data_IF_270083328648
#
_entry.id   IF_270083328648
#
_cell.length_a   1.000
_cell.length_b   1.000
_cell.length_c   1.000
_cell.angle_alpha   90.00
_cell.angle_beta   90.00
_cell.angle_gamma   90.00
#
_symmetry.space_group_name_H-M   'P 1'
#
loop_
_entity.id
_entity.type
_entity.pdbx_description
1 polymer ?
#
# COMPACT_ATOMS: atom_id res chain seq x y z
N UNK A 1 -6.10 -4.78 20.38
CA UNK A 1 -6.82 -4.01 19.02
C UNK A 1 -5.89 -4.59 17.79
N UNK A 2 -6.53 -4.84 16.66
CA UNK A 2 -5.49 -4.90 15.43
C UNK A 2 -5.26 -3.82 14.69
N UNK A 3 -4.06 -4.02 14.13
CA UNK A 3 -3.62 -2.50 13.29
C UNK A 3 -3.11 -2.90 11.71
N UNK A 4 -3.21 -2.21 10.84
CA UNK A 4 -2.86 -2.49 9.73
C UNK A 4 -1.65 -1.28 9.07
N UNK A 5 -1.10 -1.90 8.18
CA UNK A 5 -0.11 -0.98 7.41
C UNK A 5 -0.42 -1.25 5.89
N UNK A 6 -0.84 -0.25 4.87
CA UNK A 6 -1.70 -0.37 3.26
C UNK A 6 -0.05 0.19 3.06
N UNK A 7 0.05 -0.95 2.10
CA UNK A 7 1.20 -0.75 0.93
C UNK A 7 -0.09 -0.59 -0.64
N UNK A 8 0.46 -0.38 -1.84
CA UNK A 8 -0.14 -0.09 -3.09
C UNK A 8 -0.58 -1.64 -3.36
N UNK A 9 0.34 -2.97 -3.20
CA UNK A 9 -0.04 -4.31 -3.56
C UNK A 9 -0.58 -5.09 -2.13
N UNK A 10 0.10 -4.77 -1.38
CA UNK A 10 -0.59 -5.45 -0.39
C UNK A 10 -1.04 -4.84 1.30
N UNK A 11 -1.43 -5.39 1.81
CA UNK A 11 -1.46 -4.50 3.72
C UNK A 11 -0.91 -5.79 4.13
N UNK A 12 -0.27 -5.24 5.22
CA UNK A 12 0.42 -6.13 6.62
C UNK A 12 -0.86 -5.74 7.90
N UNK A 13 -1.18 -6.85 8.18
CA UNK A 13 -2.15 -6.68 9.35
C UNK A 13 -1.39 -7.52 10.58
N UNK A 14 -1.25 -6.65 11.45
CA UNK A 14 -0.78 -7.47 13.17
C UNK A 14 -1.39 -6.66 14.01
N UNK A 15 -0.55 -7.15 15.69
CA UNK A 15 -1.36 -5.83 16.69
C UNK A 15 -0.86 -4.73 16.49
N UNK A 16 -1.89 -3.84 16.92
CA UNK A 16 -1.86 -2.47 17.30
C UNK A 16 -0.90 -2.17 17.81
N UNK A 17 -0.15 -2.23 18.81
CA UNK A 17 1.56 -2.16 19.27
C UNK A 17 2.60 -2.47 18.48
N UNK A 18 2.56 -3.49 17.52
CA UNK A 18 3.47 -3.99 16.08
C UNK A 18 3.22 -2.34 15.33
N UNK A 19 2.29 -2.23 14.97
CA UNK A 19 1.93 -0.80 14.03
C UNK A 19 2.63 0.42 14.85
N UNK A 20 1.82 0.89 15.98
CA UNK A 20 2.98 1.80 16.69
C UNK A 20 4.12 1.68 16.85
N UNK A 21 4.84 0.49 17.19
CA UNK A 21 6.32 0.11 17.12
C UNK A 21 7.10 0.60 15.83
N UNK A 22 6.22 -0.03 14.68
CA UNK A 22 6.67 0.60 13.32
C UNK A 22 6.86 2.34 13.15
N UNK A 23 5.24 3.11 13.58
CA UNK A 23 5.33 4.14 13.21
C UNK A 23 6.04 4.94 13.95
N UNK A 24 6.10 4.70 15.64
CA UNK A 24 7.35 5.24 16.02
C UNK A 24 8.75 5.37 15.79
N UNK A 25 9.35 4.13 15.42
CA UNK A 25 10.66 3.78 14.26
C UNK A 25 10.62 4.57 13.63
N UNK A 26 9.63 4.90 12.64
CA UNK A 26 9.56 5.82 11.33
C UNK A 26 9.47 7.44 11.96
N UNK A 27 9.03 7.61 12.84
CA UNK A 27 8.89 9.29 12.85
C UNK A 27 10.27 9.42 13.95
N UNK A 28 11.51 8.48 14.35
CA UNK A 28 12.49 8.98 14.89
C UNK A 28 13.48 9.06 13.95
N UNK A 29 12.89 8.84 12.49
CA UNK A 29 13.94 8.52 11.08
C UNK A 29 13.59 9.67 10.26
N UNK A 30 12.27 10.31 9.87
CA UNK A 30 12.06 10.94 9.06
C UNK A 30 13.00 12.03 9.36
N UNK A 31 13.08 12.97 8.16
CA UNK A 31 13.95 14.29 8.02
C UNK A 31 12.90 15.48 8.34
N UNK A 32 11.62 15.12 8.08
CA UNK A 32 10.62 15.99 7.75
C UNK A 32 10.25 16.32 9.04
N UNK A 33 9.98 17.70 9.56
CA UNK A 33 8.97 17.84 11.40
C UNK A 33 7.92 17.86 11.14
N UNK A 34 7.29 17.61 10.32
CA UNK A 34 5.80 17.88 10.17
C UNK A 34 5.23 16.69 10.14
N UNK A 35 5.79 15.77 9.31
CA UNK A 35 5.45 14.73 9.03
C UNK A 35 5.68 13.60 10.02
N UNK A 36 7.09 13.96 10.87
CA UNK A 36 7.25 13.41 12.39
C UNK A 36 6.06 13.66 13.33
N UNK A 37 5.71 14.93 13.62
CA UNK A 37 4.50 15.18 14.45
C UNK A 37 3.27 14.76 14.06
N UNK A 38 3.00 14.51 12.88
CA UNK A 38 2.02 13.78 12.35
C UNK A 38 1.97 12.24 13.07
N UNK A 39 3.06 11.90 12.42
CA UNK A 39 2.83 10.35 13.18
C UNK A 39 3.07 10.07 14.52
N UNK A 40 3.27 11.19 15.24
CA UNK A 40 3.44 11.08 17.03
C UNK A 40 1.96 11.12 17.33
N UNK A 41 1.43 12.30 16.57
CA UNK A 41 -0.04 12.80 17.30
C UNK A 41 -0.91 11.73 16.47
N UNK A 42 -0.52 10.82 15.84
CA UNK A 42 -1.49 9.31 15.31
C UNK A 42 -1.44 8.32 16.44
N UNK A 43 -0.03 8.07 16.73
CA UNK A 43 0.24 7.08 17.67
C UNK A 43 -0.11 7.72 19.09
N UNK A 44 -0.15 8.92 19.31
CA UNK A 44 -0.39 9.20 21.01
C UNK A 44 -2.55 9.65 20.99
N UNK A 45 -3.07 9.31 19.61
CA UNK A 45 -4.34 9.12 19.67
C UNK A 45 -4.46 7.73 19.66
N UNK A 46 -4.11 6.78 19.56
CA UNK A 46 -4.16 5.12 19.18
C UNK A 46 -4.27 4.63 17.85
N UNK A 47 -3.78 5.59 17.12
CA UNK A 47 -4.23 5.04 15.05
C UNK A 47 -3.34 4.27 14.97
N UNK A 48 -4.03 3.11 15.02
CA UNK A 48 -3.61 1.86 14.45
C UNK A 48 -3.61 1.41 13.03
N UNK A 49 -3.63 2.45 12.51
CA UNK A 49 -3.72 2.75 10.78
C UNK A 49 -3.13 3.01 10.36
N UNK A 50 -1.64 2.71 9.51
CA UNK A 50 -0.40 3.67 8.93
C UNK A 50 -0.80 3.55 7.06
N UNK A 51 -1.27 4.16 6.06
CA UNK A 51 -1.17 4.19 4.99
C UNK A 51 -0.33 4.72 3.78
N UNK A 52 0.96 4.06 3.33
CA UNK A 52 1.85 4.09 2.67
C UNK A 52 1.64 3.85 1.43
N UNK A 53 0.69 3.43 0.49
CA UNK A 53 0.35 3.31 -0.52
C UNK A 53 0.61 4.25 -1.78
N UNK A 54 0.66 5.97 -1.10
CA UNK A 54 1.13 6.62 -1.91
C UNK A 54 2.87 7.42 -2.15
N UNK A 55 2.83 7.02 -3.84
CA UNK A 55 4.63 7.52 -3.66
C UNK A 55 5.13 8.51 -2.87
N UNK A 56 4.44 9.34 -2.47
CA UNK A 56 4.93 10.65 -1.53
C UNK A 56 5.35 10.27 -0.55
N UNK A 57 4.82 8.54 0.43
CA UNK A 57 5.45 8.39 1.45
C UNK A 57 7.05 7.55 1.17
N UNK A 58 7.34 7.48 0.10
CA UNK A 58 8.83 6.89 -0.31
C UNK A 58 9.61 6.97 0.70
N UNK A 59 9.48 7.82 1.14
CA UNK A 59 10.95 7.61 2.36
C UNK A 59 10.49 7.08 3.55
N UNK A 60 9.33 6.93 3.82
CA UNK A 60 8.81 6.51 5.23
C UNK A 60 8.58 5.21 4.57
N UNK A 61 8.67 4.48 3.33
CA UNK A 61 9.01 3.20 2.81
C UNK A 61 10.39 2.69 2.90
N UNK A 62 11.25 3.90 2.51
CA UNK A 62 13.29 3.31 2.43
C UNK A 62 13.11 3.28 4.27
N UNK A 63 12.64 4.09 4.99
CA UNK A 63 13.25 4.04 6.16
C UNK A 63 12.18 1.94 6.92
N UNK A 64 11.37 2.03 6.42
CA UNK A 64 11.17 0.57 6.68
C UNK A 64 11.62 -0.33 5.69
N UNK A 65 12.05 -0.37 4.70
CA UNK A 65 12.42 -0.85 3.83
C UNK A 65 14.02 -1.22 4.48
N UNK A 66 14.53 -0.18 4.50
CA UNK A 66 16.26 -0.27 4.38
C UNK A 66 17.07 -0.30 6.19
N UNK A 67 15.95 0.40 6.89
CA UNK A 67 16.46 1.03 8.40
C UNK A 67 15.93 0.28 9.36
N UNK A 68 14.71 -0.26 9.24
CA UNK A 68 13.84 -1.24 10.21
C UNK A 68 14.96 -2.61 10.25
N UNK A 69 14.94 -3.03 9.21
CA UNK A 69 15.88 -4.76 9.27
C UNK A 69 17.03 -4.29 9.95
N UNK A 70 17.90 -3.53 9.73
CA UNK A 70 18.97 -3.31 10.35
C UNK A 70 18.71 -3.05 11.54
N UNK A 71 18.05 -2.25 12.12
CA UNK A 71 17.44 -1.83 13.66
C UNK A 71 16.88 -3.22 14.68
N UNK A 72 16.42 -3.82 13.82
CA UNK A 72 15.92 -5.33 14.65
C UNK A 72 16.97 -5.90 14.55
N UNK A 73 17.77 -6.24 13.41
CA UNK A 73 19.36 -6.84 13.71
C UNK A 73 20.29 -6.81 14.40
N UNK A 74 20.71 -5.03 15.14
CA UNK A 74 21.23 -4.44 16.06
C UNK A 74 20.84 -4.66 17.42
N UNK A 75 19.64 -5.34 17.76
CA UNK A 75 19.24 -5.18 19.32
C UNK A 75 19.64 -6.00 19.87
N UNK A 76 20.46 -6.20 21.17
CA UNK A 76 21.18 -6.94 21.97
C UNK A 76 20.41 -8.19 22.57
N UNK A 77 19.19 -8.28 22.96
CA UNK A 77 17.66 -9.23 23.05
C UNK A 77 17.92 -10.10 21.95
N UNK A 78 18.43 -11.28 22.23
CA UNK A 78 18.35 -12.47 21.52
C UNK A 78 16.87 -13.06 20.79
N UNK A 79 16.35 -12.81 22.38
CA UNK A 79 14.53 -13.24 22.36
C UNK A 79 13.89 -12.59 21.80
N UNK A 80 13.84 -11.55 21.92
CA UNK A 80 13.30 -9.72 21.05
C UNK A 80 13.51 -9.78 19.73
N UNK A 81 15.27 -9.71 19.17
CA UNK A 81 15.39 -9.87 17.67
C UNK A 81 14.57 -10.87 16.98
N UNK A 82 14.73 -12.14 17.39
CA UNK A 82 14.46 -13.49 16.79
C UNK A 82 12.78 -13.15 16.73
N UNK A 83 12.11 -12.73 17.48
CA UNK A 83 10.58 -12.39 17.89
C UNK A 83 10.27 -11.12 16.70
N UNK A 84 10.75 -10.16 17.06
CA UNK A 84 10.44 -9.19 15.69
C UNK A 84 10.95 -9.21 14.43
N UNK A 85 12.22 -10.18 14.35
CA UNK A 85 12.92 -10.48 13.20
C UNK A 85 11.60 -11.67 11.90
N UNK A 86 11.08 -12.63 12.97
CA UNK A 86 9.75 -13.31 12.46
C UNK A 86 8.25 -12.69 12.30
N UNK A 87 8.38 -11.65 12.74
CA UNK A 87 7.32 -10.88 13.00
C UNK A 87 7.21 -9.86 11.95
N UNK A 88 8.03 -9.49 11.38
CA UNK A 88 8.59 -8.32 10.27
C UNK A 88 8.92 -8.77 8.93
N UNK A 89 8.65 -10.03 9.20
CA UNK A 89 9.17 -10.81 7.63
C UNK A 89 8.53 -10.53 6.69
N UNK A 90 7.00 -10.42 6.79
CA UNK A 90 5.97 -9.92 6.02
C UNK A 90 5.66 -8.64 5.57
N UNK A 91 6.13 -7.86 6.71
CA UNK A 91 6.33 -6.19 6.51
C UNK A 91 7.45 -5.95 5.39
N UNK A 92 8.48 -6.85 5.68
CA UNK A 92 9.86 -6.38 4.77
C UNK A 92 9.86 -6.53 3.55
N UNK A 93 8.79 -7.40 3.22
CA UNK A 93 8.17 -7.84 1.90
C UNK A 93 7.27 -7.12 1.14
N UNK A 94 6.43 -6.83 2.04
CA UNK A 94 5.40 -5.09 1.53
C UNK A 94 6.46 -4.39 1.17
N UNK A 95 7.08 -3.43 2.20
CA UNK A 95 8.03 -2.59 2.15
C UNK A 95 8.95 -2.38 0.90
N UNK A 96 9.74 -3.81 0.52
CA UNK A 96 10.38 -3.74 -0.30
C UNK A 96 9.86 -3.65 -1.95
N UNK A 97 8.42 -4.32 -2.02
CA UNK A 97 7.53 -4.28 -3.27
C UNK A 97 6.81 -3.08 -3.31
N UNK A 98 6.63 -2.13 -2.38
CA UNK A 98 6.13 -0.55 -2.65
C UNK A 98 7.69 0.43 -2.68
N UNK A 99 8.70 -0.13 -2.50
CA UNK A 99 9.82 0.64 -2.50
C UNK A 99 11.05 0.55 -4.48
N UNK A 100 10.65 -0.97 -4.73
CA UNK A 100 10.71 -0.76 -5.78
C UNK A 100 9.54 -0.14 -6.80
N UNK A 101 8.32 -0.44 -6.49
CA UNK A 101 7.45 0.14 -7.01
C UNK A 101 7.72 1.48 -7.17
N UNK A 102 7.72 2.56 -6.22
CA UNK A 102 8.30 3.78 -5.68
C UNK A 102 9.84 4.26 -6.26
N UNK A 103 10.61 3.33 -6.97
CA UNK A 103 11.93 3.95 -7.85
C UNK A 103 11.17 3.44 -9.03
N UNK A 104 10.57 2.40 -9.93
CA UNK A 104 10.02 2.27 -10.86
C UNK A 104 10.09 3.38 -12.18
N UNK A 105 11.15 4.00 -12.89
CA UNK A 105 10.83 5.12 -14.21
C UNK A 105 9.22 5.16 -14.31
N UNK A 106 8.88 3.86 -15.09
CA UNK A 106 7.61 3.98 -15.24
C UNK A 106 6.44 4.36 -14.83
N UNK A 107 6.69 4.49 -13.62
CA UNK A 107 5.47 4.76 -13.00
C UNK A 107 4.59 6.46 -12.99
N UNK A 108 5.57 7.14 -13.95
CA UNK A 108 5.39 8.50 -14.32
C UNK A 108 4.33 8.14 -15.71
N UNK A 109 4.52 7.23 -16.44
CA UNK A 109 3.49 6.23 -17.29
C UNK A 109 2.35 5.71 -16.65
N UNK A 110 2.41 4.72 -15.85
CA UNK A 110 1.93 3.67 -15.30
C UNK A 110 1.23 3.33 -13.87
N UNK A 111 0.10 3.98 -13.39
CA UNK A 111 0.15 3.67 -11.77
C UNK A 111 -0.81 2.28 -11.63
N UNK A 112 -0.51 1.36 -11.01
CA UNK A 112 -1.17 0.30 -10.71
C UNK A 112 -2.43 0.27 -9.63
N UNK A 113 -2.91 -0.11 -9.27
CA UNK A 113 -3.86 0.05 -7.82
C UNK A 113 -4.25 -1.48 -8.07
N UNK A 114 -4.01 -1.85 -6.40
CA UNK A 114 -4.11 -3.26 -6.34
C UNK A 114 -2.89 -4.31 -6.57
N UNK A 115 -3.19 -5.51 -6.88
CA UNK A 115 -4.25 -6.57 -6.20
C UNK A 115 -4.33 -6.10 -5.07
N UNK A 116 -5.85 -5.35 -4.21
CA UNK A 116 -5.91 -5.70 -3.21
C UNK A 116 -7.31 -6.86 -2.60
N UNK A 117 -6.94 -7.77 -1.36
CA UNK A 117 -7.94 -8.52 -0.96
C UNK A 117 -9.40 -7.85 -1.25
N UNK A 118 -9.99 -8.78 -2.40
CA UNK A 118 -11.88 -8.72 -2.27
C UNK A 118 -12.32 -8.23 -0.96
N UNK A 119 -12.13 -8.58 -0.09
CA UNK A 119 -12.83 -8.03 1.55
C UNK A 119 -13.00 -6.52 1.79
N UNK A 120 -11.93 -6.23 1.05
CA UNK A 120 -11.31 -4.66 1.25
C UNK A 120 -11.47 -3.80 0.38
N UNK A 121 -12.87 -4.47 -1.01
CA UNK A 121 -12.90 -3.15 -1.95
C UNK A 121 -13.81 -2.76 -1.66
N UNK A 122 -14.05 -1.49 -2.33
CA UNK A 122 -14.70 -0.42 -2.38
C UNK A 122 -14.62 0.32 -3.15
N UNK A 123 -15.56 0.37 -4.57
CA UNK A 123 -15.95 1.02 -5.41
C UNK A 123 -15.76 2.37 -5.31
N UNK A 124 -16.05 3.25 -4.75
CA UNK A 124 -16.26 4.66 -3.89
C UNK A 124 -14.55 5.28 -3.49
N UNK A 125 -13.84 4.35 -3.25
CA UNK A 125 -12.55 4.64 -2.99
C UNK A 125 -11.57 4.46 -4.42
N UNK A 126 -11.98 3.46 -4.89
CA UNK A 126 -11.66 2.80 -5.92
C UNK A 126 -11.83 3.99 -7.01
N UNK A 127 -12.69 4.22 -7.28
CA UNK A 127 -13.41 5.96 -8.12
C UNK A 127 -12.29 7.03 -7.88
N UNK A 128 -11.81 7.42 -6.72
CA UNK A 128 -11.05 8.20 -6.09
C UNK A 128 -9.74 8.14 -6.30
N UNK A 129 -9.48 7.19 -6.05
CA UNK A 129 -7.97 6.66 -6.50
C UNK A 129 -7.62 7.12 -7.70
N UNK A 130 -8.43 6.27 -8.84
CA UNK A 130 -8.48 6.44 -10.51
C UNK A 130 -8.56 7.92 -10.82
N UNK A 131 -9.40 8.58 -9.82
CA UNK A 131 -9.37 10.03 -10.17
C UNK A 131 -8.41 10.87 -9.91
N UNK A 132 -7.71 10.35 -8.83
CA UNK A 132 -6.39 11.40 -8.55
C UNK A 132 -5.24 11.09 -9.00
N UNK A 133 -4.92 9.64 -9.65
CA UNK A 133 -4.06 9.48 -9.60
C UNK A 133 -4.04 9.34 -11.69
N UNK A 134 -4.92 9.87 -12.33
CA UNK A 134 -5.00 10.16 -13.66
C UNK A 134 -4.98 11.68 -13.54
N UNK A 135 -4.21 12.65 -12.58
CA UNK A 135 -3.97 13.78 -12.96
C UNK A 135 -2.53 13.87 -12.44
N UNK A 136 -1.65 12.42 -11.97
CA UNK A 136 -0.36 12.59 -11.78
C UNK A 136 0.28 11.86 -12.72
N UNK A 137 -0.22 11.11 -13.40
CA UNK A 137 0.37 9.66 -14.12
C UNK A 137 -0.13 9.85 -15.81
N UNK A 138 0.44 8.96 -16.83
CA UNK A 138 0.00 8.88 -18.05
C UNK A 138 -1.56 7.67 -17.63
N UNK A 139 -1.02 7.01 -17.34
CA UNK A 139 -1.96 5.68 -17.25
C UNK A 139 -2.27 5.55 -16.04
N UNK A 140 -3.83 4.75 -15.58
CA UNK A 140 -3.90 4.04 -14.46
C UNK A 140 -4.55 2.75 -14.63
N UNK A 141 -3.73 1.63 -14.08
CA UNK A 141 -4.27 0.17 -13.98
C UNK A 141 -5.00 -0.25 -13.28
N UNK A 142 -6.30 -1.20 -13.22
CA UNK A 142 -6.53 -1.37 -11.76
C UNK A 142 -6.65 -2.93 -11.94
N UNK A 143 -5.39 -3.40 -11.06
CA UNK A 143 -5.29 -4.95 -11.00
C UNK A 143 -6.74 -5.48 -10.27
N UNK A 144 -7.63 -6.40 -10.51
CA UNK A 144 -8.60 -7.38 -10.26
C UNK A 144 -8.25 -8.94 -10.09
N UNK A 145 -7.46 -9.17 -10.11
CA UNK A 145 -7.02 -11.02 -9.92
C UNK A 145 -7.47 -11.67 -8.75
N UNK A 146 -7.29 -10.56 -7.89
CA UNK A 146 -7.84 -11.01 -5.80
C UNK A 146 -9.15 -10.34 -5.81
N UNK A 147 -10.32 -10.19 -6.74
CA UNK A 147 -11.32 -9.71 -6.42
C UNK A 147 -12.81 -11.29 -7.29
N UNK A 148 -13.91 -10.89 -6.37
CA UNK A 148 -14.86 -11.71 -6.86
C UNK A 148 -15.32 -11.17 -8.49
N UNK A 149 -16.10 -11.81 -9.08
CA UNK A 149 -16.81 -11.75 -10.46
C UNK A 149 -17.52 -10.47 -10.45
N UNK A 150 -18.22 -10.56 -9.31
CA UNK A 150 -19.18 -9.28 -8.96
C UNK A 150 -18.37 -7.96 -8.90
N UNK A 151 -17.19 -8.13 -8.42
CA UNK A 151 -16.47 -6.81 -7.82
C UNK A 151 -15.77 -6.39 -8.92
N UNK A 152 -15.21 -7.68 -9.97
CA UNK A 152 -14.66 -7.42 -11.83
C UNK A 152 -15.92 -6.55 -12.08
N UNK A 153 -16.98 -6.98 -12.40
CA UNK A 153 -18.01 -6.64 -12.81
C UNK A 153 -18.11 -5.64 -12.47
N UNK A 154 -18.61 -4.65 -11.08
CA UNK A 154 -18.27 -3.35 -10.53
C UNK A 154 -17.06 -2.32 -11.63
N UNK A 155 -16.30 -2.94 -11.51
CA UNK A 155 -14.84 -2.07 -12.06
C UNK A 155 -15.16 -1.84 -13.34
N UNK A 156 -15.95 -2.58 -14.10
CA UNK A 156 -15.72 -2.87 -15.50
C UNK A 156 -16.52 -1.76 -16.22
N UNK A 157 -18.10 -2.20 -15.78
CA UNK A 157 -19.11 -0.55 -15.87
C UNK A 157 -18.64 0.73 -15.14
N UNK A 158 -17.89 0.80 -14.46
CA UNK A 158 -17.25 2.13 -14.10
C UNK A 158 -15.58 2.79 -14.39
N UNK A 159 -15.18 1.55 -15.42
CA UNK A 159 -14.29 2.10 -16.36
C UNK A 159 -14.74 2.16 -17.64
N UNK A 160 -15.80 1.57 -18.03
CA UNK A 160 -16.45 2.24 -19.47
C UNK A 160 -17.28 2.59 -19.47
N UNK A 161 -17.79 3.23 -17.91
CA UNK A 161 -18.25 4.37 -18.12
C UNK A 161 -17.66 5.64 -18.23
N UNK A 162 -16.15 5.25 -17.58
CA UNK A 162 -15.06 6.51 -17.24
C UNK A 162 -15.03 6.75 -18.95
N UNK A 163 -15.12 6.22 -19.80
CA UNK A 163 -14.55 6.57 -20.94
C UNK A 163 -13.05 7.21 -21.52
N UNK A 164 -12.79 6.29 -20.53
CA UNK A 164 -10.89 7.53 -20.41
C UNK A 164 -10.02 6.46 -20.72
N UNK A 165 -9.65 6.56 -21.98
CA UNK A 165 -8.50 5.18 -22.65
C UNK A 165 -7.12 4.89 -21.53
N UNK A 166 -6.95 6.34 -20.77
CA UNK A 166 -5.66 5.91 -19.83
C UNK A 166 -6.19 5.04 -18.63
N UNK A 167 -7.83 4.67 -18.53
CA UNK A 167 -7.63 3.92 -17.34
C UNK A 167 -7.69 2.09 -18.33
N UNK A 168 -7.16 1.45 -17.57
CA UNK A 168 -6.65 -0.18 -18.03
C UNK A 168 -7.46 -1.00 -16.81
N UNK A 169 -7.81 -2.46 -17.03
CA UNK A 169 -8.31 -3.20 -16.14
C UNK A 169 -6.93 -4.39 -16.57
N UNK A 170 -6.35 -4.86 -15.35
CA UNK A 170 -5.67 -6.03 -15.24
C UNK A 170 -5.95 -6.99 -14.55
N UNK A 171 -5.48 -8.02 -14.81
CA UNK A 171 -5.95 -9.48 -14.25
C UNK A 171 -7.16 -10.12 -14.19
N UNK A 172 -8.12 -9.36 -15.32
CA UNK A 172 -9.21 -9.43 -15.91
C UNK A 172 -9.34 -10.68 -16.67
N UNK A 173 -9.80 -11.81 -16.34
CA UNK A 173 -9.33 -13.01 -17.08
C UNK A 173 -10.68 -13.87 -17.54
N UNK A 174 -12.04 -12.45 -17.41
CA UNK A 174 -13.19 -13.17 -18.01
C UNK A 174 -13.08 -12.90 -19.34
N UNK A 175 -13.61 -13.74 -20.48
CA UNK A 175 -13.34 -13.74 -22.12
C UNK A 175 -14.40 -12.10 -22.50
N UNK A 176 -14.13 -11.17 -22.92
CA UNK A 176 -14.72 -10.78 -23.52
C UNK A 176 -15.74 -11.16 -24.45
N UNK A 177 -17.06 -10.98 -24.07
CA UNK A 177 -18.24 -11.76 -24.65
C UNK A 177 -18.28 -10.74 -26.08
N UNK A 178 -17.49 -10.50 -27.00
CA UNK A 178 -18.39 -9.70 -27.95
C UNK A 178 -20.09 -10.48 -28.29
N UNK A 179 -20.64 -9.33 -27.73
CA UNK A 179 -21.82 -9.73 -28.29
C UNK A 179 -22.04 -8.97 -30.00
N UNK A 180 -22.17 -9.84 -31.12
CA UNK A 180 -22.36 -9.25 -32.49
C UNK A 180 -24.00 -8.99 -32.22
#
# INVERSE_FOLDING_TARGET
MAGDIFFLQREWSSSGAAVEYVMRFVASRVSDPSTRNRLIDMVDAGVSLFNLSDPKCAELVDIIADQLPAHVASLEDAQLRKNLTSRFEDLYRCAWEQQDYNRDPTQETFFTIGPDPARYFNLEILKLTIADHLKKVDYVRTDVSSYTDEQRAAVRDYVDKLRNPRVLIVGDDTPRIELA
#
